data_IF_046151307739
#
_entry.id   IF_046151307739
#
_cell.length_a   1.000
_cell.length_b   1.000
_cell.length_c   1.000
_cell.angle_alpha   90.00
_cell.angle_beta   90.00
_cell.angle_gamma   90.00
#
_symmetry.space_group_name_H-M   'P 1'
#
loop_
_entity.id
_entity.type
_entity.pdbx_description
1 polymer ?
#
# COMPACT_ATOMS: atom_id res chain seq x y z
N UNK A 1 -7.21 -7.61 -10.33
CA UNK A 1 -6.84 -6.50 -11.29
C UNK A 1 -5.39 -6.43 -11.75
N UNK A 2 -5.49 -7.54 -13.07
CA UNK A 2 -4.07 -7.58 -13.98
C UNK A 2 -3.93 -6.21 -14.75
N UNK A 3 -2.30 -5.50 -14.37
CA UNK A 3 -2.39 -4.54 -14.99
C UNK A 3 -1.62 -5.70 -16.41
N UNK A 4 -2.02 -5.10 -17.81
CA UNK A 4 -1.55 -5.31 -18.91
C UNK A 4 0.16 -5.87 -18.89
N UNK A 5 0.32 -7.25 -19.22
CA UNK A 5 1.48 -7.42 -19.41
C UNK A 5 2.86 -7.43 -18.33
N UNK A 6 2.38 -7.16 -17.27
CA UNK A 6 3.12 -6.80 -16.39
C UNK A 6 2.79 -7.38 -14.89
N UNK A 7 2.34 -8.37 -15.05
CA UNK A 7 2.40 -9.26 -13.82
C UNK A 7 2.17 -8.89 -12.21
N UNK A 8 1.26 -8.00 -12.67
CA UNK A 8 0.99 -7.40 -10.97
C UNK A 8 0.17 -7.25 -10.78
N UNK A 9 -0.29 -7.94 -9.73
CA UNK A 9 -1.92 -7.84 -9.02
C UNK A 9 -1.56 -7.49 -7.80
N UNK A 10 -2.54 -6.54 -7.05
CA UNK A 10 -2.37 -5.76 -5.55
C UNK A 10 -3.01 -7.31 -5.09
N UNK A 11 -2.43 -7.21 -3.36
CA UNK A 11 -3.40 -8.68 -2.65
C UNK A 11 -4.78 -8.08 -2.50
N UNK A 12 -5.04 -7.14 -2.50
CA UNK A 12 -6.28 -6.43 -2.32
C UNK A 12 -6.83 -5.14 -3.21
N UNK A 13 -7.90 -5.02 -3.57
CA UNK A 13 -8.22 -3.42 -4.15
C UNK A 13 -9.87 -3.00 -3.88
N UNK A 14 -9.83 -1.76 -3.81
CA UNK A 14 -11.49 -1.51 -3.37
C UNK A 14 -11.76 -0.32 -4.30
N UNK A 15 -12.98 0.00 -4.97
CA UNK A 15 -13.38 1.31 -5.12
C UNK A 15 -14.43 1.75 -4.45
N UNK A 16 -13.93 2.96 -3.49
CA UNK A 16 -14.78 3.53 -2.76
C UNK A 16 -15.11 4.97 -3.98
N UNK A 17 -16.33 5.51 -3.47
CA UNK A 17 -16.81 6.77 -4.04
C UNK A 17 -15.80 8.17 -4.05
N UNK A 18 -14.60 7.80 -4.79
CA UNK A 18 -13.65 8.60 -5.55
C UNK A 18 -13.42 8.99 -7.17
N UNK A 19 -13.18 9.94 -7.60
CA UNK A 19 -12.80 10.32 -8.31
C UNK A 19 -12.22 9.12 -9.16
N UNK A 20 -12.67 8.36 -10.82
CA UNK A 20 -11.54 7.56 -11.41
C UNK A 20 -10.12 8.41 -11.72
N UNK A 21 -9.30 7.44 -11.52
CA UNK A 21 -7.77 7.73 -12.00
C UNK A 21 -7.33 8.00 -13.74
N UNK A 22 -7.16 9.29 -13.41
CA UNK A 22 -6.90 9.51 -15.40
C UNK A 22 -5.22 8.84 -15.36
N UNK A 23 -5.60 7.45 -15.69
CA UNK A 23 -4.10 6.97 -16.39
C UNK A 23 -3.88 6.91 -17.94
N UNK A 24 -2.76 7.38 -18.22
CA UNK A 24 -2.15 7.36 -19.37
C UNK A 24 -2.58 6.15 -19.93
N UNK A 25 -2.66 4.67 -19.43
CA UNK A 25 -2.51 3.46 -20.10
C UNK A 25 -3.56 3.12 -19.81
N UNK A 26 -5.39 3.30 -19.29
CA UNK A 26 -6.75 3.20 -19.39
C UNK A 26 -6.56 1.46 -19.04
N UNK A 27 -7.30 1.92 -17.72
CA UNK A 27 -7.78 0.24 -17.19
C UNK A 27 -7.34 -0.91 -16.57
N UNK A 28 -8.05 -1.92 -15.95
CA UNK A 28 -7.71 -3.25 -15.53
C UNK A 28 -7.77 -4.22 -16.91
N UNK A 29 -7.36 -3.81 -18.31
CA UNK A 29 -7.79 -3.94 -19.40
C UNK A 29 -8.93 -4.52 -19.89
N UNK A 30 -10.11 -4.12 -19.16
CA UNK A 30 -11.87 -4.64 -19.46
C UNK A 30 -12.06 -3.03 -19.44
N UNK A 31 -11.76 -1.81 -19.62
CA UNK A 31 -12.81 -0.85 -19.79
C UNK A 31 -12.57 -0.15 -18.29
N UNK A 32 -12.69 -1.05 -17.21
CA UNK A 32 -12.99 -0.59 -15.98
C UNK A 32 -12.12 0.72 -15.59
N UNK A 33 -12.39 1.46 -14.67
CA UNK A 33 -11.16 2.64 -14.18
C UNK A 33 -10.24 1.70 -13.03
N UNK A 34 -8.92 2.36 -13.23
CA UNK A 34 -7.97 1.68 -11.77
C UNK A 34 -8.84 1.74 -10.55
N UNK A 35 -8.79 0.52 -9.58
CA UNK A 35 -8.69 0.80 -8.65
C UNK A 35 -8.18 2.17 -7.54
N UNK A 36 -9.44 2.75 -6.79
CA UNK A 36 -8.83 3.83 -6.43
C UNK A 36 -7.79 3.70 -4.55
N UNK A 37 -7.87 2.53 -3.83
CA UNK A 37 -7.34 2.07 -3.42
C UNK A 37 -6.77 0.64 -3.65
N UNK A 38 -5.24 -0.04 -3.33
CA UNK A 38 -4.91 -1.27 -3.30
C UNK A 38 -4.13 -1.25 -2.42
N UNK A 39 -4.36 -2.28 -1.44
CA UNK A 39 -3.38 -3.01 -0.27
C UNK A 39 -2.39 -4.23 -0.87
N UNK A 40 -1.07 -3.56 -0.25
CA UNK A 40 -0.14 -4.69 -0.59
C UNK A 40 0.04 -5.43 0.97
N UNK A 41 0.49 -6.47 1.07
CA UNK A 41 0.86 -6.96 1.96
C UNK A 41 2.09 -8.33 1.62
N UNK A 42 2.99 -7.50 2.35
CA UNK A 42 4.34 -8.00 2.22
C UNK A 42 4.60 -9.04 3.72
N UNK A 43 4.56 -9.92 3.82
CA UNK A 43 5.09 -11.21 4.19
C UNK A 43 6.64 -11.21 4.16
N UNK A 44 6.99 -12.36 3.51
CA UNK A 44 8.41 -12.76 2.75
C UNK A 44 9.45 -11.58 2.22
N UNK A 45 8.40 -10.82 1.25
CA UNK A 45 8.80 -9.68 0.65
C UNK A 45 9.50 -8.55 1.46
N UNK A 46 10.71 -7.95 0.82
CA UNK A 46 11.73 -7.32 1.71
C UNK A 46 10.79 -5.90 1.43
N UNK A 47 10.90 -5.01 2.11
CA UNK A 47 10.73 -3.51 3.12
C UNK A 47 10.94 -2.63 1.27
N UNK A 48 11.87 -3.08 1.05
CA UNK A 48 12.36 -2.02 -0.61
C UNK A 48 11.36 -2.51 -1.51
N UNK A 49 11.31 -3.64 -1.39
CA UNK A 49 10.73 -4.19 -2.68
C UNK A 49 9.91 -4.00 -2.77
N UNK A 50 8.53 -3.89 -2.03
CA UNK A 50 7.44 -3.50 -2.00
C UNK A 50 7.07 -2.04 -1.98
N UNK A 51 7.66 -1.05 -1.83
CA UNK A 51 7.96 0.09 -1.68
C UNK A 51 8.33 0.54 -3.13
N UNK A 52 9.13 -0.43 -3.76
CA UNK A 52 9.59 0.07 -5.08
C UNK A 52 8.35 -0.35 -5.85
N UNK A 53 7.84 -1.35 -5.64
CA UNK A 53 6.17 -2.11 -6.07
C UNK A 53 5.36 -0.63 -5.94
N UNK A 54 5.51 0.04 -5.25
CA UNK A 54 4.11 0.78 -4.99
C UNK A 54 4.41 2.38 -5.72
N UNK A 55 5.62 2.75 -5.39
CA UNK A 55 6.15 4.27 -6.02
C UNK A 55 6.25 3.90 -7.78
N UNK A 56 6.78 2.83 -8.15
CA UNK A 56 7.18 2.78 -9.40
C UNK A 56 5.96 2.48 -10.59
N UNK A 57 5.69 1.47 -10.01
CA UNK A 57 4.34 0.45 -10.61
C UNK A 57 2.63 1.36 -10.18
N UNK A 58 2.62 1.55 -9.63
CA UNK A 58 1.34 2.09 -9.16
C UNK A 58 0.58 3.52 -8.91
N UNK A 59 2.10 4.05 -8.50
CA UNK A 59 1.88 5.50 -8.15
C UNK A 59 2.56 6.29 -9.32
N UNK A 60 3.53 6.16 -9.78
CA UNK A 60 4.92 7.30 -10.63
C UNK A 60 4.08 7.12 -11.57
N UNK A 61 4.31 6.46 -12.79
CA UNK A 61 4.09 6.26 -14.01
C UNK A 61 2.98 6.30 -14.62
N UNK A 62 1.76 6.24 -13.82
CA UNK A 62 1.16 5.26 -15.00
C UNK A 62 -0.24 5.88 -13.80
N UNK A 63 -0.03 6.45 -12.54
CA UNK A 63 -1.04 6.68 -12.30
C UNK A 63 -2.18 6.15 -11.76
N UNK A 64 -1.71 4.20 -11.37
CA UNK A 64 -2.87 3.61 -11.09
C UNK A 64 -3.81 3.16 -10.63
N UNK A 65 -3.40 4.10 -9.16
CA UNK A 65 -3.97 4.27 -8.28
C UNK A 65 -4.27 5.43 -7.41
N UNK A 66 -5.39 5.93 -6.60
CA UNK A 66 -5.28 7.19 -5.71
C UNK A 66 -4.24 7.16 -4.44
N UNK A 67 -4.63 5.81 -3.87
CA UNK A 67 -4.53 5.34 -2.39
C UNK A 67 -3.75 3.93 -2.39
N UNK A 68 -2.67 3.91 -2.04
CA UNK A 68 -2.35 2.83 -1.67
C UNK A 68 -1.64 2.29 0.07
N UNK A 69 -2.04 1.16 0.27
CA UNK A 69 -1.81 1.12 1.62
C UNK A 69 -0.66 -0.19 1.60
N UNK A 70 0.69 0.04 1.83
CA UNK A 70 1.47 -1.48 1.99
C UNK A 70 1.31 -1.64 3.48
N UNK A 71 1.41 -2.99 3.85
CA UNK A 71 1.59 -3.18 5.34
C UNK A 71 2.33 -4.56 5.17
N UNK A 72 3.47 -4.24 5.96
CA UNK A 72 4.36 -5.12 6.63
C UNK A 72 4.45 -5.99 7.29
N UNK A 73 4.37 -7.36 7.29
CA UNK A 73 4.39 -8.14 8.14
C UNK A 73 5.94 -8.75 8.64
N UNK A 74 6.08 -8.63 9.67
CA UNK A 74 7.62 -9.10 10.41
C UNK A 74 7.56 -10.42 10.01
N UNK A 75 8.16 -11.38 9.66
CA UNK A 75 8.40 -12.31 9.28
C UNK A 75 8.55 -13.36 10.58
N UNK A 76 7.52 -14.62 10.86
CA UNK A 76 7.95 -15.22 11.78
C UNK A 76 7.45 -16.76 11.47
N UNK A 77 7.77 -17.72 12.02
CA UNK A 77 7.88 -19.16 12.10
C UNK A 77 5.87 -19.62 11.67
N UNK A 78 5.86 -20.36 11.41
CA UNK A 78 4.04 -20.69 10.66
C UNK A 78 3.30 -20.84 12.12
N UNK A 79 3.85 -21.13 13.38
CA UNK A 79 2.81 -21.01 14.60
C UNK A 79 3.41 -20.45 15.57
N UNK A 80 3.76 -19.07 14.74
CA UNK A 80 3.88 -17.54 15.76
C UNK A 80 2.97 -16.87 15.29
N UNK A 81 2.48 -15.75 16.01
CA UNK A 81 1.82 -14.56 15.89
C UNK A 81 3.10 -13.66 15.36
N UNK A 82 3.44 -12.36 14.78
CA UNK A 82 3.60 -11.30 14.38
C UNK A 82 3.51 -10.55 15.28
N UNK A 83 4.66 -10.29 16.20
CA UNK A 83 4.83 -9.15 17.29
C UNK A 83 4.60 -8.00 16.44
N UNK A 84 5.42 -7.42 15.33
CA UNK A 84 5.26 -6.09 14.78
C UNK A 84 5.09 -6.46 13.34
N UNK A 85 4.23 -5.10 12.62
CA UNK A 85 3.75 -5.10 11.77
C UNK A 85 3.69 -3.26 11.39
N UNK A 86 4.36 -3.14 10.33
CA UNK A 86 4.28 -1.51 9.94
C UNK A 86 3.19 -1.39 8.52
N UNK A 87 2.65 -0.46 8.62
CA UNK A 87 2.18 0.12 7.12
C UNK A 87 2.52 1.87 6.70
N UNK A 88 2.07 1.71 5.61
CA UNK A 88 2.58 3.34 4.82
C UNK A 88 1.56 2.98 4.39
N UNK A 89 0.72 4.63 3.88
CA UNK A 89 -0.02 5.21 3.35
C UNK A 89 0.40 6.00 2.00
N UNK A 90 0.06 5.42 1.30
CA UNK A 90 0.50 6.77 -0.18
C UNK A 90 -0.31 7.42 -0.68
N UNK A 91 -0.80 8.56 -1.43
CA UNK A 91 -1.90 9.14 -1.55
C UNK A 91 -0.69 9.67 -2.97
N UNK A 92 -1.59 9.43 -4.28
CA UNK A 92 -1.00 9.96 -5.54
C UNK A 92 -1.17 11.60 -5.56
N UNK A 93 -2.06 12.49 -4.65
CA UNK A 93 -1.99 13.70 -4.00
C UNK A 93 -0.92 14.22 -3.63
N UNK A 94 0.07 13.60 -2.79
CA UNK A 94 1.07 14.17 -2.48
C UNK A 94 2.32 14.13 -3.56
N UNK A 95 2.18 13.76 -4.55
CA UNK A 95 2.95 13.85 -5.64
C UNK A 95 3.56 15.17 -6.24
N UNK A 96 5.05 15.80 -5.22
CA UNK A 96 5.34 17.12 -5.70
C UNK A 96 6.05 17.05 -7.49
N UNK A 97 5.43 17.40 -8.33
CA UNK A 97 5.69 17.84 -9.50
C UNK A 97 6.36 16.20 -10.25
N UNK A 98 6.31 16.53 -11.45
CA UNK A 98 6.41 15.32 -12.44
C UNK A 98 7.65 14.20 -12.25
N UNK A 99 8.36 14.81 -11.28
CA UNK A 99 9.65 13.45 -11.67
C UNK A 99 10.09 13.40 -9.82
N UNK A 100 9.26 13.32 -8.68
CA UNK A 100 9.84 13.19 -7.66
C UNK A 100 8.90 12.22 -7.39
N UNK A 101 9.67 10.93 -6.46
CA UNK A 101 8.86 9.72 -5.70
C UNK A 101 7.93 10.30 -4.31
N UNK A 102 6.69 9.68 -4.62
CA UNK A 102 5.58 10.02 -4.03
C UNK A 102 6.23 9.49 -2.24
N UNK A 103 6.00 10.54 -1.61
CA UNK A 103 6.37 9.83 0.21
C UNK A 103 5.31 9.17 0.69
N UNK A 104 5.38 8.29 1.51
CA UNK A 104 3.94 8.08 2.21
C UNK A 104 3.22 9.29 3.49
N UNK A 105 2.24 9.33 3.21
CA UNK A 105 1.12 10.34 3.59
C UNK A 105 1.49 10.21 5.64
N UNK A 106 1.46 9.01 5.62
CA UNK A 106 1.47 8.29 7.05
C UNK A 106 2.03 7.00 6.94
N UNK A 107 2.92 6.97 8.26
CA UNK A 107 3.49 5.35 8.60
C UNK A 107 3.12 5.29 9.77
N UNK A 108 2.74 4.28 10.55
CA UNK A 108 2.89 3.69 11.74
C UNK A 108 2.82 2.15 11.62
N UNK A 109 4.07 1.70 12.91
CA UNK A 109 3.98 -0.02 13.56
C UNK A 109 3.06 0.29 14.61
N UNK A 110 2.48 -0.89 14.49
CA UNK A 110 1.74 -1.56 15.30
C UNK A 110 2.32 -3.03 15.52
N UNK A 111 1.54 -3.87 16.70
CA UNK A 111 1.76 -4.73 17.09
C UNK A 111 1.86 -5.02 18.41
N UNK A 112 3.00 -5.85 19.20
CA UNK A 112 2.56 -5.79 20.59
C UNK A 112 4.19 -5.43 21.00
N UNK A 113 5.06 -5.63 20.01
CA UNK A 113 6.43 -5.13 20.36
C UNK A 113 7.07 -4.12 19.23
N UNK A 114 8.03 -3.01 19.45
CA UNK A 114 8.74 -2.26 18.45
C UNK A 114 10.18 -2.98 18.05
N UNK A 115 10.48 -2.21 16.60
CA UNK A 115 11.48 -2.68 16.33
C UNK A 115 12.76 -3.07 17.08
N UNK A 116 12.87 -2.57 18.22
CA UNK A 116 13.76 -2.82 19.52
C UNK A 116 13.20 -3.80 20.31
N UNK A 117 11.89 -4.68 19.88
CA UNK A 117 11.86 -5.57 20.97
C UNK A 117 11.11 -5.32 21.95
N UNK A 118 11.11 -3.55 22.59
CA UNK A 118 10.50 -2.97 23.57
C UNK A 118 8.67 -3.97 22.91
N UNK A 119 7.86 -4.14 24.47
CA UNK A 119 6.13 -4.37 24.48
C UNK A 119 5.56 -2.96 24.20
N UNK A 120 4.76 -2.32 23.34
CA UNK A 120 4.19 -1.45 22.95
C UNK A 120 2.60 -1.20 23.49
N UNK A 121 2.09 -0.06 23.71
CA UNK A 121 0.42 -0.41 24.37
C UNK A 121 -0.95 -0.39 23.52
N UNK A 122 -0.19 -0.83 22.66
CA UNK A 122 -1.76 -1.32 21.41
C UNK A 122 -2.02 -2.37 21.98
N UNK A 123 -3.65 -2.04 21.73
CA UNK A 123 -4.44 -3.54 22.29
C UNK A 123 -4.16 -4.64 20.98
N UNK A 124 -4.25 -5.89 21.55
CA UNK A 124 -3.69 -7.10 20.78
C UNK A 124 -4.85 -7.30 19.74
N UNK A 125 -4.80 -7.03 18.53
CA UNK A 125 -5.18 -7.30 17.02
C UNK A 125 -6.01 -6.23 16.59
N UNK A 126 -5.85 -4.65 16.78
CA UNK A 126 -6.53 -4.14 16.15
C UNK A 126 -5.61 -2.96 15.73
N UNK A 127 -5.87 -2.10 14.56
CA UNK A 127 -5.18 -0.82 13.91
C UNK A 127 -6.01 -0.22 12.98
N UNK A 128 -6.45 0.90 13.12
CA UNK A 128 -7.36 2.01 12.38
C UNK A 128 -6.45 2.85 11.61
N UNK A 129 -6.70 2.93 10.48
CA UNK A 129 -6.06 3.29 9.25
C UNK A 129 -7.45 4.66 8.84
N UNK A 130 -7.21 5.44 8.97
CA UNK A 130 -7.92 7.32 8.70
C UNK A 130 -7.65 6.71 7.77
N UNK A 131 -8.19 7.08 6.39
CA UNK A 131 -8.17 7.25 4.57
C UNK A 131 -8.77 8.78 4.55
N UNK A 132 -8.61 9.51 4.86
CA UNK A 132 -9.39 10.85 4.32
C UNK A 132 -9.74 10.40 2.55
N UNK A 133 -10.96 11.10 2.37
CA UNK A 133 -11.83 11.06 0.84
C UNK A 133 -11.60 12.55 0.42
N UNK A 134 -11.21 13.13 0.87
CA UNK A 134 -11.07 14.90 0.45
C UNK A 134 -10.21 15.08 -0.64
#
# INVERSE_FOLDING_TARGET
TRADNSEKEPDACFRPRKPKVSSPSGSNGKEDPWPNLVIEVAYSESEQHVLDKVKKYWLDNLNRVHDVIVVKIDPVSSDQIPKRMQAWHFCISDKRYRYRDVSHRTYFEFGTHDKYGNPTNIQQNQCIINISLD
#
